data_IF_602297963065
#
_entry.id   IF_602297963065
#
_cell.length_a   1.000
_cell.length_b   1.000
_cell.length_c   1.000
_cell.angle_alpha   90.00
_cell.angle_beta   90.00
_cell.angle_gamma   90.00
#
_symmetry.space_group_name_H-M   'P 1'
#
loop_
_entity.id
_entity.type
_entity.pdbx_description
1 polymer ?
#
# COMPACT_ATOMS: atom_id res chain seq x y z
N UNK A 1 -16.40 -48.62 -3.16
CA UNK A 1 -15.74 -49.14 -2.62
C UNK A 1 -13.79 -48.63 -3.04
N UNK A 2 -13.32 -47.30 -2.88
CA UNK A 2 -13.54 -46.84 -1.74
C UNK A 2 -13.40 -45.35 -2.44
N UNK A 3 -14.26 -44.45 -1.61
CA UNK A 3 -13.30 -43.04 -1.62
C UNK A 3 -12.30 -42.65 -0.25
N UNK A 4 -11.80 -42.35 -1.03
CA UNK A 4 -10.38 -41.60 -0.02
C UNK A 4 -10.44 -40.41 0.34
N UNK A 5 -11.38 -39.64 0.96
CA UNK A 5 -11.57 -38.49 1.93
C UNK A 5 -9.53 -38.31 2.17
N UNK A 6 -9.41 -37.76 1.11
CA UNK A 6 -8.21 -37.05 2.05
C UNK A 6 -8.39 -35.61 3.18
N UNK A 7 -8.14 -35.93 4.39
CA UNK A 7 -8.35 -35.04 5.90
C UNK A 7 -7.26 -34.76 4.72
N UNK A 8 -7.98 -33.23 3.98
CA UNK A 8 -7.21 -31.91 4.47
C UNK A 8 -6.97 -31.60 5.76
N UNK A 9 -5.44 -31.76 6.45
CA UNK A 9 -5.19 -31.49 7.66
C UNK A 9 -5.36 -29.87 7.37
N UNK A 10 -5.92 -28.76 7.57
CA UNK A 10 -6.05 -27.79 7.49
C UNK A 10 -4.67 -27.30 8.56
N UNK A 11 -3.29 -27.20 7.40
CA UNK A 11 -1.55 -26.52 7.86
C UNK A 11 -2.31 -25.18 7.99
N UNK A 12 -2.67 -24.56 9.52
CA UNK A 12 -2.41 -23.94 10.12
C UNK A 12 -1.34 -22.72 9.72
N UNK A 13 -2.09 -21.96 8.18
CA UNK A 13 -0.90 -20.85 7.93
C UNK A 13 -0.32 -19.72 9.19
N UNK A 14 0.60 -20.04 9.52
CA UNK A 14 1.16 -18.92 10.98
C UNK A 14 1.73 -17.99 10.19
N UNK A 15 1.38 -16.68 11.39
CA UNK A 15 2.39 -15.32 10.56
C UNK A 15 2.87 -14.50 12.00
N UNK A 16 4.02 -14.10 11.88
CA UNK A 16 4.25 -13.02 13.24
C UNK A 16 3.47 -11.40 12.87
N UNK A 17 2.60 -11.35 13.95
CA UNK A 17 2.18 -10.24 14.05
C UNK A 17 3.08 -8.91 14.44
N UNK A 18 3.41 -7.91 13.82
CA UNK A 18 4.42 -6.70 14.54
C UNK A 18 3.31 -5.65 14.92
N UNK A 19 3.46 -5.61 16.38
CA UNK A 19 2.41 -4.76 16.83
C UNK A 19 2.42 -3.25 17.18
N UNK A 20 3.56 -2.87 16.79
CA UNK A 20 3.82 -1.51 16.49
C UNK A 20 3.91 -0.84 15.08
N UNK A 21 3.24 -1.72 14.21
CA UNK A 21 3.30 -1.30 12.77
C UNK A 21 1.82 -1.68 12.18
N UNK A 22 1.43 -2.89 12.81
CA UNK A 22 0.05 -3.60 12.22
C UNK A 22 0.63 -4.13 10.94
N UNK A 23 2.18 -4.92 10.97
CA UNK A 23 2.52 -5.58 9.74
C UNK A 23 2.36 -6.96 10.05
N UNK A 24 2.04 -7.93 9.43
CA UNK A 24 2.08 -9.37 9.74
C UNK A 24 3.38 -9.89 8.29
N UNK A 25 3.91 -11.11 8.89
CA UNK A 25 5.69 -11.31 8.36
C UNK A 25 4.79 -13.04 8.32
N UNK A 26 4.57 -13.69 6.73
CA UNK A 26 4.07 -15.19 6.84
C UNK A 26 5.47 -15.99 8.07
N UNK A 27 4.86 -16.98 8.16
CA UNK A 27 5.15 -18.27 8.15
C UNK A 27 5.71 -19.51 6.84
N UNK A 28 6.63 -19.38 6.46
CA UNK A 28 6.72 -20.22 5.43
C UNK A 28 6.54 -21.69 6.08
N UNK A 29 5.62 -22.86 6.12
CA UNK A 29 5.29 -24.33 6.89
C UNK A 29 6.69 -24.85 5.53
N UNK A 30 6.78 -24.61 4.78
CA UNK A 30 8.45 -25.00 4.53
C UNK A 30 9.82 -25.30 4.62
N UNK A 31 9.89 -24.27 5.45
CA UNK A 31 10.86 -23.81 5.97
C UNK A 31 11.33 -24.46 7.71
N UNK A 32 11.99 -25.35 7.90
CA UNK A 32 12.58 -25.82 8.83
C UNK A 32 13.00 -24.91 9.94
N UNK A 33 13.59 -24.08 9.46
CA UNK A 33 14.42 -23.07 10.29
C UNK A 33 14.17 -21.38 9.51
N UNK A 34 13.68 -20.31 10.01
CA UNK A 34 13.07 -19.08 9.15
C UNK A 34 13.99 -18.63 10.51
N UNK A 35 14.91 -17.85 10.01
CA UNK A 35 15.60 -16.60 10.26
C UNK A 35 15.18 -15.20 10.85
N UNK A 36 15.35 -14.60 11.75
CA UNK A 36 14.71 -13.56 12.02
C UNK A 36 15.66 -12.33 12.36
N UNK A 37 15.90 -11.39 11.25
CA UNK A 37 17.00 -9.77 11.85
C UNK A 37 17.52 -9.12 10.56
N UNK A 38 18.27 -8.33 10.65
CA UNK A 38 18.20 -7.51 9.41
C UNK A 38 19.23 -8.19 8.26
N UNK A 39 19.25 -8.16 7.11
CA UNK A 39 19.97 -8.24 5.84
C UNK A 39 21.29 -7.52 6.14
N UNK A 40 22.48 -8.44 5.78
CA UNK A 40 23.74 -7.71 5.54
C UNK A 40 23.98 -8.49 4.32
N UNK A 41 24.80 -8.02 3.71
CA UNK A 41 25.63 -8.74 2.67
C UNK A 41 26.99 -9.80 3.51
N UNK A 42 26.87 -11.15 2.59
CA UNK A 42 25.73 -11.83 2.06
C UNK A 42 24.62 -12.36 2.25
N UNK A 43 24.27 -12.05 4.21
CA UNK A 43 23.60 -12.93 4.40
C UNK A 43 21.83 -12.37 4.85
N UNK A 44 21.15 -13.17 3.91
CA UNK A 44 19.43 -12.22 4.31
C UNK A 44 18.68 -13.90 5.47
N UNK A 45 18.41 -12.97 5.99
CA UNK A 45 17.16 -13.21 7.10
C UNK A 45 15.64 -13.73 6.27
N UNK A 46 15.16 -14.65 6.22
CA UNK A 46 13.88 -14.85 5.88
C UNK A 46 12.61 -14.25 6.21
N UNK A 47 12.99 -13.38 7.51
CA UNK A 47 11.77 -12.52 8.01
C UNK A 47 12.95 -11.55 7.99
N UNK A 48 13.03 -10.66 7.06
CA UNK A 48 13.56 -8.99 6.99
C UNK A 48 12.45 -7.80 7.92
N UNK A 49 13.01 -7.42 8.80
CA UNK A 49 13.02 -6.21 9.63
C UNK A 49 13.36 -5.52 9.55
N UNK A 50 14.19 -4.77 8.84
CA UNK A 50 14.85 -3.45 8.16
C UNK A 50 13.78 -2.22 7.85
N UNK A 51 13.13 -2.81 7.53
CA UNK A 51 11.81 -1.79 7.34
C UNK A 51 10.66 -1.29 8.47
N UNK A 52 11.02 -1.99 10.00
CA UNK A 52 10.23 -1.88 10.99
C UNK A 52 10.86 -0.94 12.09
N UNK A 53 9.94 0.09 12.67
CA UNK A 53 10.62 1.19 13.78
C UNK A 53 11.55 0.58 14.56
N UNK A 54 12.83 1.25 14.74
CA UNK A 54 13.69 0.53 15.97
C UNK A 54 14.55 -0.90 15.70
N UNK A 55 14.12 -0.87 14.55
CA UNK A 55 15.34 -2.26 13.96
C UNK A 55 16.84 -1.85 14.12
N UNK A 56 16.75 -1.03 14.66
CA UNK A 56 18.52 -0.88 14.75
C UNK A 56 18.82 -1.71 16.35
N UNK A 57 17.52 -1.99 17.44
CA UNK A 57 17.85 -2.77 18.40
C UNK A 57 17.69 -4.39 18.34
N UNK A 58 17.92 -4.36 16.66
CA UNK A 58 17.40 -5.83 16.47
C UNK A 58 19.04 -5.90 15.86
N UNK A 59 19.47 -7.66 15.73
CA UNK A 59 20.47 -7.77 15.50
C UNK A 59 20.65 -8.54 14.12
N UNK A 60 21.65 -8.67 13.46
CA UNK A 60 21.47 -8.89 11.45
C UNK A 60 21.06 -10.55 11.95
N UNK A 61 21.47 -11.27 12.29
CA UNK A 61 21.13 -12.38 12.81
C UNK A 61 20.40 -12.57 14.46
N UNK A 62 19.54 -12.82 14.67
CA UNK A 62 19.05 -12.07 16.24
C UNK A 62 18.25 -13.30 16.48
N UNK A 63 17.37 -13.73 16.10
CA UNK A 63 16.73 -15.11 16.52
C UNK A 63 16.36 -15.92 15.20
N UNK A 64 15.94 -17.19 15.34
CA UNK A 64 15.77 -17.97 14.67
C UNK A 64 14.35 -18.81 15.28
N UNK A 65 13.14 -19.35 14.10
CA UNK A 65 12.45 -19.54 14.90
C UNK A 65 12.28 -21.61 13.98
N UNK A 66 12.25 -22.52 14.91
CA UNK A 66 12.25 -23.54 14.32
C UNK A 66 11.22 -23.79 14.13
N UNK A 67 10.40 -24.94 13.24
CA UNK A 67 9.36 -25.68 13.44
C UNK A 67 9.51 -27.33 13.12
N UNK A 68 9.35 -28.07 14.57
CA UNK A 68 9.63 -29.20 14.71
C UNK A 68 8.39 -29.73 15.00
N UNK A 69 7.93 -30.83 13.55
CA UNK A 69 6.59 -31.46 13.67
C UNK A 69 5.63 -30.54 13.65
N UNK A 70 4.67 -29.73 14.65
CA UNK A 70 3.56 -29.13 14.99
C UNK A 70 3.89 -28.28 15.87
N UNK A 71 5.20 -28.11 16.52
CA UNK A 71 5.75 -27.48 17.53
C UNK A 71 6.13 -25.64 16.86
N UNK A 72 6.41 -24.81 16.82
CA UNK A 72 7.23 -23.91 16.77
C UNK A 72 8.19 -23.09 18.19
N UNK A 73 9.68 -23.23 17.88
CA UNK A 73 10.60 -22.72 18.98
C UNK A 73 11.04 -21.91 18.47
N UNK A 74 11.23 -20.67 19.30
CA UNK A 74 12.15 -19.94 18.94
C UNK A 74 13.56 -19.86 19.78
N UNK A 75 14.47 -19.30 19.34
CA UNK A 75 16.05 -19.47 19.58
C UNK A 75 16.31 -18.21 19.09
N UNK A 76 17.42 -17.50 20.84
CA UNK A 76 18.18 -15.97 20.62
C UNK A 76 19.39 -16.94 19.74
N UNK A 77 19.81 -15.89 18.85
CA UNK A 77 21.03 -16.37 18.36
C UNK A 77 21.74 -15.71 18.86
N UNK A 78 22.10 -15.15 20.18
CA UNK A 78 23.12 -14.73 20.77
C UNK A 78 23.56 -13.07 20.16
N UNK A 79 22.08 -12.34 20.56
CA UNK A 79 21.59 -11.26 19.88
C UNK A 79 22.07 -9.95 20.98
N UNK A 80 22.44 -8.92 20.54
CA UNK A 80 23.13 -7.72 21.48
C UNK A 80 22.15 -7.36 22.19
N UNK A 81 20.61 -7.21 21.93
CA UNK A 81 19.79 -6.94 23.15
C UNK A 81 18.69 -7.92 23.57
N UNK A 82 18.92 -9.03 23.52
CA UNK A 82 18.47 -10.24 23.68
C UNK A 82 17.29 -10.58 23.34
N UNK A 83 16.61 -11.69 23.36
CA UNK A 83 15.02 -12.04 22.95
C UNK A 83 14.42 -12.35 23.99
N UNK A 84 13.00 -11.95 24.51
CA UNK A 84 11.95 -12.18 25.04
C UNK A 84 10.94 -12.65 24.62
N UNK A 85 10.32 -13.80 25.50
CA UNK A 85 9.16 -14.33 24.93
C UNK A 85 8.23 -14.05 26.70
N UNK A 86 7.09 -13.46 26.28
CA UNK A 86 5.74 -13.41 27.00
C UNK A 86 6.38 -12.53 27.92
N UNK A 87 7.54 -11.41 28.15
CA UNK A 87 8.29 -10.60 28.90
C UNK A 87 9.56 -11.38 29.64
N UNK A 88 9.74 -12.27 29.47
CA UNK A 88 10.52 -13.53 29.75
C UNK A 88 12.59 -13.16 28.79
N UNK A 89 13.22 -12.87 29.60
CA UNK A 89 14.15 -12.91 28.85
C UNK A 89 14.58 -14.41 28.54
N UNK A 90 15.06 -14.75 27.23
CA UNK A 90 15.79 -15.97 26.73
C UNK A 90 17.16 -16.14 26.93
N UNK A 91 17.02 -17.52 27.77
CA UNK A 91 18.75 -17.52 27.31
C UNK A 91 19.23 -17.83 26.10
N UNK A 92 20.87 -17.35 25.44
CA UNK A 92 21.00 -17.51 24.40
C UNK A 92 21.28 -19.08 23.58
N UNK A 93 21.07 -19.36 22.55
CA UNK A 93 21.08 -20.55 21.85
C UNK A 93 20.61 -21.70 22.44
N UNK A 94 19.26 -21.46 23.67
CA UNK A 94 18.22 -22.54 23.73
C UNK A 94 16.98 -22.30 23.45
N UNK A 95 16.53 -23.38 22.47
CA UNK A 95 14.97 -23.36 22.30
C UNK A 95 13.88 -23.38 23.11
N UNK A 96 13.02 -22.44 23.04
CA UNK A 96 11.98 -22.03 24.13
C UNK A 96 10.67 -22.31 22.98
N UNK A 97 9.48 -23.19 23.68
CA UNK A 97 8.46 -23.46 22.64
C UNK A 97 7.75 -22.48 22.70
N UNK A 98 6.87 -22.33 21.70
CA UNK A 98 6.13 -20.77 21.51
C UNK A 98 4.52 -21.08 20.78
N UNK A 99 3.31 -20.93 21.51
CA UNK A 99 2.22 -21.16 21.24
C UNK A 99 1.58 -19.67 20.30
N UNK A 100 0.34 -20.41 19.68
CA UNK A 100 -0.53 -19.06 19.21
C UNK A 100 -0.67 -18.40 20.13
N UNK A 101 -0.94 -16.65 20.09
CA UNK A 101 -0.56 -15.64 21.18
C UNK A 101 0.46 -15.45 21.44
N UNK A 102 1.12 -15.93 21.77
CA UNK A 102 2.49 -15.93 22.20
C UNK A 102 3.39 -14.42 22.13
N UNK A 103 3.91 -13.51 23.00
CA UNK A 103 4.26 -12.56 22.21
C UNK A 103 6.12 -12.63 22.97
N UNK A 104 6.39 -12.31 21.27
CA UNK A 104 7.96 -12.36 21.49
C UNK A 104 8.75 -10.92 20.71
N UNK A 105 8.93 -10.80 21.91
CA UNK A 105 10.08 -9.00 22.19
C UNK A 105 11.31 -9.38 21.56
N UNK A 106 11.76 -8.41 20.41
CA UNK A 106 13.35 -7.94 20.05
C UNK A 106 13.48 -7.31 20.57
N UNK A 107 14.77 -7.56 21.29
CA UNK A 107 14.87 -6.29 22.33
C UNK A 107 14.11 -5.51 23.94
N UNK A 108 15.00 -5.12 24.90
CA UNK A 108 13.82 -4.89 25.81
C UNK A 108 13.46 -3.45 25.48
N UNK A 109 12.02 -3.78 26.41
CA UNK A 109 10.95 -2.84 26.33
C UNK A 109 10.11 -2.48 24.99
N UNK A 110 9.79 -3.78 24.76
CA UNK A 110 8.53 -3.64 23.75
C UNK A 110 8.32 -2.77 22.85
N UNK A 111 9.78 -2.29 21.90
CA UNK A 111 10.20 -1.24 21.07
C UNK A 111 9.64 -2.18 19.44
N UNK A 112 9.85 -3.71 19.37
CA UNK A 112 9.71 -4.56 18.29
C UNK A 112 9.09 -5.63 18.66
N UNK A 113 7.90 -6.02 18.62
CA UNK A 113 7.18 -6.88 19.49
C UNK A 113 6.42 -7.71 18.03
N UNK A 114 6.57 -9.23 18.47
CA UNK A 114 5.74 -10.14 17.71
C UNK A 114 4.75 -11.05 18.46
N UNK A 115 3.63 -11.07 17.64
CA UNK A 115 2.65 -12.28 18.56
C UNK A 115 2.56 -13.10 17.20
N UNK A 116 2.74 -14.35 17.79
CA UNK A 116 2.49 -15.49 16.56
C UNK A 116 1.23 -15.85 16.33
N UNK A 117 0.24 -15.51 15.47
CA UNK A 117 -1.01 -15.60 15.50
C UNK A 117 -1.60 -17.14 14.20
N UNK A 118 -2.57 -17.52 13.52
CA UNK A 118 -2.62 -17.79 12.55
C UNK A 118 -3.44 -16.87 11.60
N UNK A 119 -2.82 -16.94 10.38
CA UNK A 119 -3.21 -16.51 9.39
C UNK A 119 -4.75 -16.59 9.02
N UNK A 120 -5.49 -15.65 9.24
CA UNK A 120 -6.81 -16.01 8.77
C UNK A 120 -7.07 -16.61 7.46
N UNK A 121 -7.24 -18.14 7.00
CA UNK A 121 -7.91 -18.58 5.84
C UNK A 121 -9.27 -17.72 5.08
N UNK A 122 -9.30 -16.96 4.93
CA UNK A 122 -10.34 -16.56 3.87
C UNK A 122 -11.14 -17.55 3.00
N UNK A 123 -11.72 -18.51 3.19
CA UNK A 123 -12.39 -19.76 2.14
C UNK A 123 -13.39 -18.78 1.24
N UNK A 124 -12.71 -18.59 -0.21
CA UNK A 124 -13.63 -18.55 -0.84
C UNK A 124 -14.37 -19.66 -1.46
N UNK A 125 -15.47 -19.84 -1.30
CA UNK A 125 -16.42 -21.02 -1.07
C UNK A 125 -17.74 -19.68 -1.11
N UNK A 126 -17.70 -19.75 -2.16
CA UNK A 126 -19.34 -19.00 -2.39
C UNK A 126 -19.78 -18.91 -3.62
N UNK A 127 -20.80 -20.40 -4.05
CA UNK A 127 -21.67 -20.30 -4.56
C UNK A 127 -22.60 -20.11 -3.61
N UNK A 128 -23.39 -18.56 -3.97
CA UNK A 128 -24.87 -18.10 -3.73
C UNK A 128 -24.98 -18.82 -2.09
N UNK A 129 -25.22 -17.77 -1.21
CA UNK A 129 -26.80 -17.43 -0.34
C UNK A 129 -26.31 -16.48 0.57
N UNK A 130 -27.22 -15.47 0.51
CA UNK A 130 -27.00 -14.17 1.52
C UNK A 130 -27.22 -14.42 3.13
N UNK A 131 -26.50 -14.24 3.94
CA UNK A 131 -26.80 -13.11 5.33
C UNK A 131 -25.69 -12.03 5.43
N UNK A 132 -26.29 -11.32 5.72
CA UNK A 132 -25.40 -10.20 5.95
C UNK A 132 -25.16 -9.52 7.28
N UNK A 133 -24.08 -10.03 7.76
CA UNK A 133 -24.24 -8.83 9.49
C UNK A 133 -22.58 -8.07 8.80
N UNK A 134 -22.49 -7.10 8.58
CA UNK A 134 -21.18 -6.06 8.14
C UNK A 134 -20.62 -5.24 8.92
N UNK A 135 -19.82 -6.02 9.95
CA UNK A 135 -18.96 -4.99 10.66
C UNK A 135 -17.83 -4.62 9.83
N UNK A 136 -17.26 -4.01 9.03
CA UNK A 136 -16.36 -3.83 8.02
C UNK A 136 -15.60 -2.56 8.42
N UNK A 137 -14.35 -2.13 9.48
CA UNK A 137 -13.74 -1.20 9.61
C UNK A 137 -12.25 -1.93 9.44
N UNK A 138 -11.77 -2.62 8.37
CA UNK A 138 -10.31 -2.69 8.45
C UNK A 138 -9.67 -2.96 6.73
N UNK A 139 -9.18 -1.67 6.47
CA UNK A 139 -8.36 -1.62 5.09
C UNK A 139 -8.52 -1.71 3.72
N UNK A 140 -9.67 -0.86 3.78
CA UNK A 140 -9.43 -0.19 1.79
C UNK A 140 -8.03 0.27 1.33
N UNK A 141 -7.76 -0.69 0.98
CA UNK A 141 -6.50 -0.54 -0.11
C UNK A 141 -7.68 0.08 -1.39
N UNK A 142 -8.41 0.83 -1.41
CA UNK A 142 -9.21 0.86 -2.92
C UNK A 142 -8.26 0.75 -4.09
N UNK A 143 -8.39 -0.48 -4.58
CA UNK A 143 -7.79 -0.86 -5.62
C UNK A 143 -8.86 -0.06 -7.03
N UNK A 144 -8.37 1.30 -6.92
CA UNK A 144 -9.29 2.30 -7.96
C UNK A 144 -9.74 1.53 -8.80
N UNK A 145 -10.97 1.50 -9.13
CA UNK A 145 -11.75 0.41 -10.59
C UNK A 145 -11.16 1.20 -11.59
N UNK A 146 -11.24 0.28 -12.67
CA UNK A 146 -10.27 1.22 -13.85
C UNK A 146 -11.62 1.88 -14.68
N UNK A 147 -12.36 1.69 -14.14
CA UNK A 147 -14.18 2.86 -14.46
C UNK A 147 -13.65 4.27 -13.83
N UNK A 148 -13.04 3.77 -12.18
CA UNK A 148 -12.79 5.08 -11.62
C UNK A 148 -11.81 5.98 -11.60
N UNK A 149 -10.70 5.55 -12.48
CA UNK A 149 -9.65 6.01 -13.10
C UNK A 149 -10.24 6.49 -14.66
N UNK A 150 -10.93 6.24 -14.88
CA UNK A 150 -11.00 6.53 -16.51
C UNK A 150 -12.12 7.79 -16.39
N UNK A 151 -12.95 7.58 -15.50
CA UNK A 151 -13.78 9.15 -14.91
C UNK A 151 -13.04 10.43 -14.92
N UNK A 152 -11.82 9.59 -13.52
CA UNK A 152 -10.95 10.64 -13.35
C UNK A 152 -10.42 11.66 -14.47
N UNK A 153 -10.29 10.71 -15.28
CA UNK A 153 -9.28 11.12 -16.69
C UNK A 153 -9.98 11.98 -16.81
N UNK A 154 -11.54 11.73 -17.79
CA UNK A 154 -11.56 12.25 -18.35
C UNK A 154 -12.68 13.88 -17.74
N UNK A 155 -12.72 13.68 -16.52
CA UNK A 155 -13.02 14.75 -15.71
C UNK A 155 -11.46 16.05 -15.93
N UNK A 156 -10.38 15.34 -15.27
CA UNK A 156 -9.21 15.94 -15.55
C UNK A 156 -9.63 16.73 -17.46
N UNK A 157 -9.27 15.98 -18.18
CA UNK A 157 -9.48 16.41 -19.45
C UNK A 157 -10.76 17.38 -19.92
N UNK A 158 -11.69 17.53 -18.84
CA UNK A 158 -12.49 18.23 -19.14
C UNK A 158 -12.65 19.72 -18.51
N UNK A 159 -12.13 19.55 -17.36
CA UNK A 159 -11.49 20.78 -17.04
C UNK A 159 -10.55 21.98 -17.19
N UNK A 160 -9.28 20.66 -18.54
CA UNK A 160 -8.57 21.31 -19.37
C UNK A 160 -9.54 21.63 -20.56
N UNK A 161 -10.01 21.27 -20.93
CA UNK A 161 -10.94 21.82 -22.35
C UNK A 161 -11.16 23.06 -21.88
N UNK A 162 -12.46 23.03 -20.68
CA UNK A 162 -13.02 24.26 -20.13
C UNK A 162 -12.75 25.79 -20.04
N UNK A 163 -11.25 25.21 -19.07
CA UNK A 163 -10.09 26.11 -19.14
C UNK A 163 -9.33 27.03 -20.42
N UNK A 164 -9.19 25.84 -21.31
CA UNK A 164 -8.84 26.73 -23.19
C UNK A 164 -9.40 26.98 -23.59
N UNK A 165 -10.85 26.30 -23.84
CA UNK A 165 -11.77 27.13 -24.31
C UNK A 165 -12.11 28.75 -24.29
N UNK A 166 -11.88 28.98 -22.76
CA UNK A 166 -12.11 30.38 -22.24
C UNK A 166 -11.31 31.76 -22.36
N UNK A 167 -9.78 31.08 -22.66
CA UNK A 167 -8.93 31.89 -22.90
C UNK A 167 -8.93 32.19 -24.52
N UNK A 168 -9.53 33.24 -25.19
CA UNK A 168 -9.52 34.03 -25.86
C UNK A 168 -8.15 34.66 -26.52
N UNK A 169 -7.37 33.78 -26.84
CA UNK A 169 -5.63 34.81 -27.24
C UNK A 169 -4.86 33.63 -28.03
N UNK A 170 -4.42 34.20 -28.90
CA UNK A 170 -4.24 34.12 -30.40
C UNK A 170 -3.10 32.63 -30.43
N UNK A 171 -3.38 32.11 -30.98
CA UNK A 171 -2.84 30.04 -31.46
C UNK A 171 -1.32 30.19 -31.53
N UNK A 172 -0.54 31.40 -31.85
CA UNK A 172 0.93 31.56 -32.23
C UNK A 172 1.75 31.03 -31.26
N UNK A 173 1.57 31.44 -30.03
CA UNK A 173 2.69 31.23 -28.86
C UNK A 173 2.52 29.91 -28.19
N UNK A 174 1.41 29.14 -28.17
CA UNK A 174 1.21 28.45 -26.95
C UNK A 174 1.37 27.27 -27.04
N UNK A 175 1.57 26.42 -28.70
CA UNK A 175 1.63 25.32 -29.37
C UNK A 175 3.27 24.77 -28.61
N UNK A 176 4.45 25.75 -28.04
CA UNK A 176 5.29 24.97 -27.45
C UNK A 176 5.12 24.13 -26.35
N UNK A 177 4.06 25.01 -25.41
CA UNK A 177 3.94 24.61 -23.98
C UNK A 177 2.69 23.77 -23.83
N UNK A 178 2.07 23.69 -24.70
CA UNK A 178 1.24 22.35 -24.89
C UNK A 178 1.94 21.40 -25.26
N UNK A 179 3.21 20.77 -25.97
CA UNK A 179 3.70 20.45 -26.01
C UNK A 179 4.56 19.92 -25.36
N UNK A 180 4.66 20.67 -24.36
CA UNK A 180 5.77 20.41 -23.34
C UNK A 180 4.67 19.48 -22.34
N UNK A 181 3.42 19.88 -21.85
CA UNK A 181 2.25 19.16 -20.92
C UNK A 181 2.14 17.88 -21.77
N UNK A 182 1.99 17.77 -23.04
CA UNK A 182 1.56 16.88 -23.55
C UNK A 182 2.68 15.18 -23.18
N UNK A 183 3.80 16.07 -23.53
CA UNK A 183 4.83 15.12 -23.07
C UNK A 183 5.03 14.67 -22.07
N UNK A 184 5.02 15.56 -20.97
CA UNK A 184 4.99 15.01 -19.23
C UNK A 184 4.02 13.93 -19.23
N UNK A 185 2.49 14.13 -19.84
CA UNK A 185 1.64 13.05 -19.39
C UNK A 185 2.18 11.59 -20.07
N UNK A 186 2.77 12.13 -21.38
CA UNK A 186 2.98 10.90 -22.46
C UNK A 186 4.21 9.96 -21.25
N UNK A 187 5.13 11.10 -20.59
CA UNK A 187 6.22 10.20 -19.31
C UNK A 187 5.49 10.03 -18.52
N UNK A 188 4.71 10.08 -17.86
CA UNK A 188 3.56 9.49 -17.04
C UNK A 188 2.97 8.11 -17.21
N UNK A 189 2.78 7.89 -18.56
CA UNK A 189 2.05 7.07 -18.93
C UNK A 189 3.02 5.53 -19.05
N UNK A 190 4.41 6.25 -19.57
CA UNK A 190 5.94 5.10 -19.27
C UNK A 190 6.35 4.69 -17.94
N UNK A 191 5.86 3.79 -17.57
CA UNK A 191 6.27 2.73 -16.53
C UNK A 191 7.61 2.57 -16.18
N UNK A 192 8.85 2.74 -16.95
CA UNK A 192 9.56 3.06 -17.54
C UNK A 192 11.10 3.95 -17.04
N UNK A 193 9.89 5.52 -16.84
CA UNK A 193 10.27 6.26 -16.91
C UNK A 193 10.30 6.96 -15.21
N UNK A 194 11.24 7.82 -14.27
CA UNK A 194 10.68 8.47 -13.40
C UNK A 194 9.55 9.08 -13.20
N UNK A 195 8.50 8.90 -12.18
CA UNK A 195 6.96 9.52 -12.80
C UNK A 195 7.11 10.98 -12.07
N UNK A 196 8.48 11.37 -11.72
CA UNK A 196 8.65 12.87 -11.19
C UNK A 196 9.07 13.87 -11.92
N UNK A 197 9.25 13.39 -13.35
CA UNK A 197 9.90 14.12 -14.28
C UNK A 197 8.79 14.50 -15.41
N UNK A 198 7.40 13.58 -15.37
CA UNK A 198 6.93 13.25 -16.21
C UNK A 198 5.88 15.19 -15.17
N UNK A 199 5.48 15.31 -13.85
CA UNK A 199 5.16 16.22 -13.22
C UNK A 199 6.56 17.21 -13.63
N UNK A 200 7.75 17.34 -13.24
CA UNK A 200 7.98 18.63 -13.71
C UNK A 200 7.94 18.86 -15.39
N UNK A 201 7.95 18.09 -16.10
CA UNK A 201 7.49 18.64 -17.55
C UNK A 201 6.28 19.27 -17.43
N UNK A 202 5.29 18.76 -17.11
CA UNK A 202 3.81 19.22 -16.84
C UNK A 202 3.92 20.51 -16.00
N UNK A 203 4.68 20.53 -15.27
CA UNK A 203 4.55 21.99 -14.21
C UNK A 203 5.47 22.90 -14.89
N UNK A 204 6.50 22.67 -15.59
CA UNK A 204 6.93 23.38 -17.01
C UNK A 204 6.33 24.29 -17.98
N UNK A 205 5.69 23.45 -18.56
CA UNK A 205 4.71 23.75 -19.89
C UNK A 205 4.02 24.55 -19.09
N UNK A 206 3.20 24.18 -17.73
CA UNK A 206 2.18 25.46 -17.58
C UNK A 206 2.77 26.94 -17.32
N UNK A 207 3.92 26.67 -16.65
CA UNK A 207 4.87 28.10 -16.35
C UNK A 207 5.34 28.95 -17.58
N UNK A 208 5.56 28.16 -19.19
CA UNK A 208 5.87 28.24 -20.19
C UNK A 208 4.66 29.57 -21.10
N UNK A 209 3.23 28.64 -20.42
CA UNK A 209 1.87 29.00 -20.36
C UNK A 209 1.37 30.89 -20.49
N UNK A 210 2.22 30.61 -18.89
CA UNK A 210 1.77 31.71 -17.88
C UNK A 210 2.50 32.97 -18.13
N UNK A 211 3.75 32.43 -18.39
CA UNK A 211 4.58 33.66 -18.96
C UNK A 211 4.81 34.19 -20.15
N UNK A 212 4.54 33.52 -21.21
CA UNK A 212 4.23 33.42 -22.62
C UNK A 212 3.05 34.35 -22.90
N UNK A 213 2.27 34.10 -21.99
CA UNK A 213 0.66 35.07 -22.23
C UNK A 213 0.68 36.65 -21.47
N UNK A 214 0.70 37.68 -22.35
CA UNK A 214 0.03 38.72 -21.82
C UNK A 214 -1.19 38.44 -20.67
N UNK A 215 -0.88 38.56 -19.46
CA UNK A 215 -1.30 38.57 -18.84
C UNK A 215 -3.07 39.91 -19.09
N UNK A 216 -4.24 39.12 -18.43
CA UNK A 216 -5.28 40.36 -18.73
C UNK A 216 -6.08 40.44 -20.14
N UNK A 217 -6.71 39.30 -20.59
CA UNK A 217 -7.63 39.60 -21.85
C UNK A 217 -8.80 38.68 -21.16
N UNK A 218 -9.55 39.21 -19.72
CA UNK A 218 -10.85 38.94 -19.78
C UNK A 218 -11.07 37.03 -19.37
N UNK A 219 -9.60 36.17 -18.62
CA UNK A 219 -10.41 35.29 -17.91
C UNK A 219 -11.63 35.56 -16.77
N UNK A 220 -12.75 35.11 -16.86
CA UNK A 220 -13.51 34.87 -15.54
C UNK A 220 -13.46 33.98 -14.70
N UNK A 221 -12.96 34.88 -13.60
CA UNK A 221 -12.58 34.24 -12.53
C UNK A 221 -13.46 32.80 -12.11
N UNK A 222 -14.24 32.82 -12.48
CA UNK A 222 -15.23 32.19 -12.11
C UNK A 222 -15.28 30.67 -12.56
N UNK A 223 -14.65 30.76 -14.20
CA UNK A 223 -14.65 29.67 -15.08
C UNK A 223 -12.86 29.23 -14.61
N UNK A 224 -11.75 30.13 -13.55
CA UNK A 224 -10.38 29.56 -13.83
C UNK A 224 -10.69 28.65 -11.76
N UNK A 225 -11.75 29.42 -11.20
CA UNK A 225 -12.73 28.42 -9.76
C UNK A 225 -13.11 27.14 -10.06
N UNK A 226 -14.30 27.29 -11.48
CA UNK A 226 -14.88 26.00 -11.68
C UNK A 226 -13.84 24.61 -12.67
N UNK A 227 -12.71 25.50 -13.59
CA UNK A 227 -11.91 24.44 -13.80
C UNK A 227 -10.85 23.71 -12.87
N UNK A 228 -10.52 24.70 -11.99
CA UNK A 228 -9.72 24.24 -10.78
C UNK A 228 -10.33 23.08 -9.93
N UNK A 229 -11.50 23.14 -9.51
CA UNK A 229 -12.25 22.21 -8.59
C UNK A 229 -12.81 21.20 -9.37
N UNK A 230 -12.58 21.26 -10.59
CA UNK A 230 -12.78 19.59 -11.81
C UNK A 230 -11.54 19.17 -11.96
N UNK A 231 -10.32 19.74 -11.80
CA UNK A 231 -9.01 19.38 -11.63
C UNK A 231 -8.77 18.81 -10.74
N UNK A 232 -9.29 19.09 -9.49
CA UNK A 232 -8.67 18.51 -7.97
C UNK A 232 -9.70 17.20 -7.66
N UNK A 233 -11.17 17.67 -8.34
CA UNK A 233 -11.68 16.88 -8.09
C UNK A 233 -11.31 15.13 -8.95
N UNK A 234 -11.26 16.03 -9.86
CA UNK A 234 -10.60 14.47 -11.19
C UNK A 234 -9.24 14.21 -10.88
N UNK A 235 -8.37 14.92 -10.03
CA UNK A 235 -7.33 13.63 -9.13
C UNK A 235 -7.70 13.50 -8.03
N UNK A 236 -8.39 13.97 -7.23
CA UNK A 236 -9.06 12.84 -6.09
C UNK A 236 -9.37 11.73 -6.45
N UNK A 237 -10.50 11.63 -7.25
CA UNK A 237 -10.97 10.72 -8.53
C UNK A 237 -10.34 9.53 -8.57
N UNK A 238 -8.85 9.90 -9.51
CA UNK A 238 -8.13 9.28 -9.94
C UNK A 238 -7.00 8.47 -8.99
N UNK A 239 -6.85 9.21 -8.14
CA UNK A 239 -5.54 8.55 -7.12
C UNK A 239 -6.28 7.48 -5.95
N UNK A 240 -7.69 8.26 -5.08
CA UNK A 240 -8.23 7.67 -4.31
C UNK A 240 -9.74 6.60 -4.49
N UNK A 241 -10.07 7.23 -5.70
CA UNK A 241 -11.46 6.58 -5.88
C UNK A 241 -12.80 7.45 -5.40
N UNK A 242 -12.10 7.98 -4.75
CA UNK A 242 -13.52 8.53 -3.63
C UNK A 242 -13.76 10.64 -4.13
N UNK A 243 -14.75 11.26 -3.76
CA UNK A 243 -14.56 12.30 -3.53
C UNK A 243 -15.49 12.88 -2.32
N UNK A 244 -15.48 13.28 -1.75
CA UNK A 244 -15.74 14.37 -0.41
C UNK A 244 -16.91 13.02 0.50
N UNK A 245 -15.75 11.60 0.67
CA UNK A 245 -15.85 10.51 1.02
C UNK A 245 -17.52 9.58 0.16
N UNK A 246 -18.01 9.93 -0.83
CA UNK A 246 -18.88 9.51 -2.10
C UNK A 246 -17.45 8.50 -2.95
N UNK A 247 -18.17 6.84 -3.05
CA UNK A 247 -17.82 6.52 -4.04
C UNK A 247 -18.73 6.92 -5.24
N UNK A 248 -18.07 6.76 -6.62
CA UNK A 248 -18.55 6.85 -8.05
C UNK A 248 -20.52 5.90 -8.08
N UNK A 249 -20.50 4.90 -6.64
CA UNK A 249 -21.47 4.10 -7.15
C UNK A 249 -22.80 4.69 -5.61
N UNK A 250 -21.88 5.65 -5.31
CA UNK A 250 -23.05 6.64 -4.27
C UNK A 250 -23.23 7.67 -5.52
N UNK A 251 -22.87 8.03 -5.94
CA UNK A 251 -23.24 9.26 -6.59
C UNK A 251 -24.23 8.79 -8.24
N UNK A 252 -23.98 7.54 -8.23
CA UNK A 252 -25.23 6.95 -9.63
C UNK A 252 -26.10 6.42 -9.05
N UNK A 253 -26.06 6.18 -7.63
CA UNK A 253 -27.42 6.27 -7.07
C UNK A 253 -28.04 7.30 -6.97
N UNK A 254 -27.59 8.43 -6.41
CA UNK A 254 -27.98 9.81 -6.93
C UNK A 254 -28.66 10.50 -7.83
N UNK A 255 -27.91 9.93 -8.62
CA UNK A 255 -28.97 10.23 -10.10
C UNK A 255 -29.79 10.11 -10.36
N UNK A 256 -30.38 8.60 -10.24
CA UNK A 256 -31.18 7.74 -10.36
C UNK A 256 -32.16 7.77 -10.31
N UNK A 257 -32.59 9.00 -9.19
CA UNK A 257 -33.45 8.98 -8.17
C UNK A 257 -34.56 10.43 -8.43
#
# INVERSE_FOLDING_TARGET
MQNFNTFNTTRLSLELFHVQTNTAFDLPPNLAVIRVGKPNDPIFPDIDISSLPNADLVSRIHAQIQLDGSNYFIEDLESSNGTFLNNTRLKPRTPYQVNLGDRIDLGQGGKVTFILQAKPQYQQNLSSTTIQFQDAENQRKTSVDKTTKLVGLALMVAGIVILTASIRVGIFFRIPGILLCCAGVFVLLQRRINPNLGWILIALGIAVIAFTGNVFASVNLFVILVSSALLFAGYQFFTTGKILDYDLRSLQGLIKK
#
